data_IF_168193630307
#
_entry.id   IF_168193630307
#
_cell.length_a   1.000
_cell.length_b   1.000
_cell.length_c   1.000
_cell.angle_alpha   90.00
_cell.angle_beta   90.00
_cell.angle_gamma   90.00
#
_symmetry.space_group_name_H-M   'P 1'
#
loop_
_entity.id
_entity.type
_entity.pdbx_description
1 polymer ?
#
# COMPACT_ATOMS: atom_id res chain seq x y z
N UNK A 1 -7.81 1.71 7.45
CA UNK A 1 -8.28 2.79 6.14
C UNK A 1 -7.07 3.73 6.26
N UNK A 2 -6.78 3.66 5.05
CA UNK A 2 -5.99 5.26 4.97
C UNK A 2 -7.02 6.36 4.64
N UNK A 3 -6.77 7.57 5.21
CA UNK A 3 -7.63 8.89 4.91
C UNK A 3 -6.15 9.73 4.40
N UNK A 4 -7.24 10.36 3.05
CA UNK A 4 -5.81 11.52 2.50
C UNK A 4 -6.89 12.92 3.78
N UNK A 5 -5.71 13.95 3.24
CA UNK A 5 -6.37 15.27 3.59
C UNK A 5 -7.48 16.02 2.72
N UNK A 6 -7.75 15.39 1.40
CA UNK A 6 -8.93 15.63 0.72
C UNK A 6 -9.92 15.04 1.10
N UNK A 7 -10.19 14.32 2.32
CA UNK A 7 -11.34 13.08 2.65
C UNK A 7 -11.71 12.02 1.94
N UNK A 8 -10.51 11.67 0.83
CA UNK A 8 -10.80 10.21 -0.02
C UNK A 8 -10.16 9.21 1.23
N UNK A 9 -11.16 8.19 1.21
CA UNK A 9 -10.67 7.01 2.14
C UNK A 9 -10.28 5.89 0.89
N UNK A 10 -9.08 5.19 1.43
CA UNK A 10 -8.88 4.25 0.48
C UNK A 10 -8.67 3.11 0.95
N UNK A 11 -8.65 2.03 0.94
CA UNK A 11 -8.75 0.66 1.61
C UNK A 11 -7.62 -0.06 0.83
N UNK A 12 -6.62 -0.27 1.75
CA UNK A 12 -5.76 -1.23 1.46
C UNK A 12 -5.54 -2.45 1.77
N UNK A 13 -5.09 -3.34 1.66
CA UNK A 13 -4.72 -5.06 1.88
C UNK A 13 -4.55 -5.44 3.21
N UNK A 14 -4.95 -5.84 4.31
CA UNK A 14 -4.83 -5.70 5.59
C UNK A 14 -2.98 -6.17 5.85
N UNK A 15 -2.80 -7.19 5.16
CA UNK A 15 -1.20 -7.19 5.31
C UNK A 15 -0.11 -6.11 4.60
N UNK A 16 -0.70 -5.65 3.97
CA UNK A 16 0.27 -3.57 4.28
C UNK A 16 0.46 -2.87 5.85
N UNK A 17 -0.81 -3.55 6.52
CA UNK A 17 -1.02 -2.63 8.17
C UNK A 17 -0.32 -4.18 8.82
N UNK A 18 -0.31 -3.39 10.37
CA UNK A 18 0.20 -4.10 11.35
C UNK A 18 -0.88 -5.08 12.33
N UNK A 19 -2.38 -4.94 11.33
CA UNK A 19 -3.26 -5.40 11.56
C UNK A 19 -2.80 -7.21 11.28
N UNK A 20 -2.82 -7.48 10.16
CA UNK A 20 -1.79 -9.14 10.02
C UNK A 20 -0.30 -9.14 10.36
N UNK A 21 -0.03 -10.57 10.86
CA UNK A 21 1.73 -10.64 10.93
C UNK A 21 2.69 -10.64 9.90
N UNK A 22 3.44 -10.19 9.73
CA UNK A 22 4.17 -9.81 8.69
C UNK A 22 4.38 -11.63 8.34
N UNK A 23 4.61 -11.97 6.93
CA UNK A 23 5.24 -13.07 6.31
C UNK A 23 6.34 -13.08 6.33
N UNK A 24 6.77 -14.43 6.32
CA UNK A 24 8.04 -14.85 7.03
C UNK A 24 9.36 -14.40 5.65
N UNK A 25 9.10 -14.34 4.44
CA UNK A 25 9.98 -13.63 3.82
C UNK A 25 10.16 -12.12 4.19
N UNK A 26 8.91 -11.38 5.15
CA UNK A 26 9.57 -9.87 5.31
C UNK A 26 10.38 -10.13 6.80
N UNK A 27 9.69 -11.04 7.17
CA UNK A 27 10.76 -11.47 8.46
C UNK A 27 12.36 -11.77 8.40
N UNK A 28 12.53 -12.47 7.32
CA UNK A 28 13.92 -12.96 7.51
C UNK A 28 14.92 -12.01 6.87
N UNK A 29 13.88 -10.96 6.30
CA UNK A 29 14.60 -9.43 5.23
C UNK A 29 15.00 -8.80 6.37
N UNK A 30 14.76 -9.00 8.00
CA UNK A 30 15.03 -8.27 8.87
C UNK A 30 14.98 -6.79 8.69
N UNK A 31 14.37 -6.13 8.29
CA UNK A 31 13.76 -4.79 7.77
C UNK A 31 14.23 -4.39 6.39
N UNK A 32 15.22 -5.28 5.24
CA UNK A 32 15.61 -5.01 4.25
C UNK A 32 14.44 -4.94 2.73
N UNK A 33 13.43 -5.55 3.60
CA UNK A 33 12.25 -5.96 2.73
C UNK A 33 10.74 -5.54 3.56
N UNK A 34 10.07 -4.50 3.30
CA UNK A 34 8.92 -4.05 3.93
C UNK A 34 7.80 -5.04 3.17
N UNK A 35 8.20 -5.48 2.18
CA UNK A 35 6.75 -6.06 1.33
C UNK A 35 7.11 -7.13 0.86
N UNK A 36 6.21 -8.05 0.22
CA UNK A 36 6.80 -9.30 -1.08
C UNK A 36 6.60 -8.44 -1.97
N UNK A 37 7.30 -8.79 -3.12
CA UNK A 37 6.96 -7.85 -4.14
C UNK A 37 5.93 -8.00 -5.05
N UNK A 38 4.72 -9.13 -4.95
CA UNK A 38 3.82 -8.94 -5.41
C UNK A 38 2.64 -7.83 -4.41
N UNK A 39 2.80 -7.76 -2.96
CA UNK A 39 2.41 -6.34 -2.71
C UNK A 39 2.76 -5.09 -2.81
N UNK A 40 4.39 -4.76 -2.98
CA UNK A 40 5.28 -4.06 -4.01
C UNK A 40 4.35 -3.29 -4.95
N UNK A 41 3.80 -4.71 -6.15
CA UNK A 41 3.19 -4.28 -7.42
C UNK A 41 2.04 -4.18 -7.56
N UNK A 42 1.51 -4.31 -6.07
CA UNK A 42 -0.03 -3.83 -6.16
C UNK A 42 0.04 -2.57 -5.36
N UNK A 43 0.68 -2.11 -4.38
CA UNK A 43 0.75 -0.79 -4.21
C UNK A 43 1.32 0.21 -4.97
N UNK A 44 2.05 -0.06 -5.81
CA UNK A 44 2.45 1.17 -7.16
C UNK A 44 1.22 1.29 -8.21
N UNK A 45 0.54 0.19 -8.50
CA UNK A 45 -0.63 0.15 -9.11
C UNK A 45 -1.77 1.25 -8.64
N UNK A 46 -1.52 1.04 -7.06
CA UNK A 46 -2.80 1.71 -6.56
C UNK A 46 -2.35 3.31 -6.12
N UNK A 47 -1.08 3.35 -6.06
CA UNK A 47 -0.65 5.08 -5.79
C UNK A 47 -0.91 5.99 -7.95
N UNK A 48 -0.84 4.81 -8.76
CA UNK A 48 -0.65 4.78 -9.92
C UNK A 48 -2.39 5.43 -9.87
N UNK A 49 -3.23 4.70 -9.80
CA UNK A 49 -4.70 4.83 -9.89
C UNK A 49 -4.92 6.68 -9.06
N UNK A 50 -4.29 6.48 -7.91
CA UNK A 50 -4.57 7.75 -7.13
C UNK A 50 -3.45 9.20 -7.72
N UNK A 51 -2.85 8.52 -8.64
CA UNK A 51 -1.90 9.82 -8.86
C UNK A 51 -2.79 10.38 -10.22
N UNK A 52 -3.56 9.31 -10.90
CA UNK A 52 -4.41 9.66 -12.35
C UNK A 52 -5.79 10.11 -11.72
N UNK A 53 -6.27 10.03 -10.78
CA UNK A 53 -7.45 10.74 -10.10
C UNK A 53 -7.07 11.92 -9.55
N UNK A 54 -6.40 12.47 -8.68
CA UNK A 54 -5.45 13.40 -8.68
C UNK A 54 -5.55 14.55 -9.89
N UNK A 55 -5.14 14.10 -11.19
CA UNK A 55 -5.20 15.08 -11.96
C UNK A 55 -5.87 15.10 -13.35
N UNK A 56 -7.19 14.23 -12.82
CA UNK A 56 -8.50 14.32 -13.46
C UNK A 56 -9.48 15.24 -13.13
N UNK A 57 -8.81 15.88 -11.71
CA UNK A 57 -9.79 16.91 -11.40
C UNK A 57 -9.14 18.47 -11.90
N UNK A 58 -9.55 18.60 -12.99
CA UNK A 58 -9.45 19.84 -14.12
C UNK A 58 -10.64 20.31 -14.61
#
# INVERSE_FOLDING_TARGET
MLRFDDGAICSVPPQWTDVVAPAPEIVMGQGRALFRVADLMELALLVARLAARRSGTM
#
